data_IF_597223133254
#
_entry.id   IF_597223133254
#
_cell.length_a   1.000
_cell.length_b   1.000
_cell.length_c   1.000
_cell.angle_alpha   90.00
_cell.angle_beta   90.00
_cell.angle_gamma   90.00
#
_symmetry.space_group_name_H-M   'P 1'
#
loop_
_entity.id
_entity.type
_entity.pdbx_description
1 polymer ?
#
# COMPACT_ATOMS: atom_id res chain seq x y z
N UNK A 1 -52.47 -23.35 46.24
CA UNK A 1 -50.73 -23.86 46.39
C UNK A 1 -50.21 -23.86 45.49
N UNK A 2 -48.94 -23.30 45.12
CA UNK A 2 -47.87 -23.27 44.10
C UNK A 2 -48.03 -23.27 42.74
N UNK A 3 -47.97 -22.34 41.99
CA UNK A 3 -46.59 -22.09 41.49
C UNK A 3 -46.37 -20.82 40.91
N UNK A 4 -45.17 -19.92 40.62
CA UNK A 4 -44.16 -19.64 39.68
C UNK A 4 -44.68 -18.77 38.22
N UNK A 5 -45.08 -17.40 38.02
CA UNK A 5 -43.95 -16.54 37.68
C UNK A 5 -43.12 -17.04 36.76
N UNK A 6 -43.57 -17.29 35.57
CA UNK A 6 -42.41 -16.68 34.22
C UNK A 6 -43.12 -16.34 33.31
N UNK A 7 -43.61 -15.01 32.93
CA UNK A 7 -43.71 -14.51 31.88
C UNK A 7 -43.34 -12.99 32.14
N UNK A 8 -42.39 -12.94 31.96
CA UNK A 8 -41.29 -11.15 31.43
C UNK A 8 -40.21 -11.83 31.14
N UNK A 9 -39.71 -12.54 30.50
CA UNK A 9 -38.55 -13.19 29.64
C UNK A 9 -38.05 -13.43 28.26
N UNK A 10 -39.09 -12.82 27.76
CA UNK A 10 -39.33 -12.84 26.27
C UNK A 10 -38.69 -11.76 25.28
N UNK A 11 -38.13 -10.53 26.54
CA UNK A 11 -37.68 -9.54 24.91
C UNK A 11 -36.73 -8.87 25.68
N UNK A 12 -35.78 -9.63 25.95
CA UNK A 12 -34.53 -9.18 26.28
C UNK A 12 -33.07 -10.44 25.16
N UNK A 13 -33.82 -11.09 24.40
CA UNK A 13 -32.78 -12.28 24.01
C UNK A 13 -32.88 -12.44 22.70
N UNK A 14 -33.04 -11.19 21.96
CA UNK A 14 -32.62 -11.53 20.23
C UNK A 14 -32.09 -9.85 19.98
N UNK A 15 -31.15 -9.24 21.02
CA UNK A 15 -30.20 -8.35 20.65
C UNK A 15 -29.06 -8.56 21.25
N UNK A 16 -28.04 -10.07 20.68
CA UNK A 16 -26.65 -10.02 20.97
C UNK A 16 -26.64 -11.24 19.58
N UNK A 17 -27.21 -10.84 18.40
CA UNK A 17 -26.43 -12.28 17.79
C UNK A 17 -26.14 -11.40 16.35
N UNK A 18 -25.95 -10.40 15.98
CA UNK A 18 -25.47 -9.66 14.85
C UNK A 18 -24.14 -8.59 14.88
N UNK A 19 -22.96 -9.91 15.93
CA UNK A 19 -22.04 -8.59 16.33
C UNK A 19 -20.90 -9.87 15.85
N UNK A 20 -20.87 -10.83 15.28
CA UNK A 20 -20.31 -12.14 14.59
C UNK A 20 -19.56 -11.52 12.65
N UNK A 21 -19.41 -10.77 13.06
CA UNK A 21 -18.02 -10.34 11.84
C UNK A 21 -17.53 -11.16 11.82
N UNK A 22 -16.29 -11.71 11.17
CA UNK A 22 -15.46 -12.45 11.34
C UNK A 22 -14.54 -11.34 12.13
N UNK A 23 -13.81 -11.52 13.46
CA UNK A 23 -12.95 -11.41 14.08
C UNK A 23 -11.64 -11.06 13.09
N UNK A 24 -12.07 -9.79 12.64
CA UNK A 24 -10.18 -9.35 11.40
C UNK A 24 -9.04 -9.41 12.86
N UNK A 25 -8.35 -10.60 12.25
CA UNK A 25 -7.34 -10.99 13.02
C UNK A 25 -6.28 -10.16 12.68
N UNK A 26 -5.55 -9.13 14.10
CA UNK A 26 -4.83 -8.16 13.91
C UNK A 26 -3.60 -8.11 13.81
N UNK A 27 -3.31 -9.49 14.35
CA UNK A 27 -1.52 -9.98 14.84
C UNK A 27 -1.55 -10.92 13.64
N UNK A 28 -2.02 -11.50 13.12
CA UNK A 28 -1.41 -12.71 11.71
C UNK A 28 -0.83 -12.05 11.19
N UNK A 29 0.47 -12.35 10.50
CA UNK A 29 1.24 -12.08 9.03
C UNK A 29 0.90 -12.16 7.92
N UNK A 30 0.72 -10.94 6.99
CA UNK A 30 -0.14 -10.87 5.96
C UNK A 30 0.89 -11.41 4.87
N UNK A 31 1.40 -12.64 4.54
CA UNK A 31 2.88 -12.45 3.68
C UNK A 31 2.37 -13.46 2.26
N UNK A 32 3.05 -12.87 1.70
CA UNK A 32 3.27 -14.29 0.62
C UNK A 32 4.01 -15.48 0.64
N UNK A 33 4.17 -16.47 0.27
CA UNK A 33 4.64 -17.71 0.47
C UNK A 33 5.77 -17.52 -0.82
N UNK A 34 5.67 -17.34 -1.84
CA UNK A 34 6.30 -17.18 -3.32
C UNK A 34 7.05 -15.84 -3.53
N UNK A 35 6.86 -14.78 -3.09
CA UNK A 35 7.77 -13.38 -3.68
C UNK A 35 8.35 -12.94 -2.28
N UNK A 36 9.04 -12.03 -2.44
CA UNK A 36 9.45 -11.18 -1.66
C UNK A 36 9.45 -9.50 -2.31
N UNK A 37 9.30 -9.09 -1.61
CA UNK A 37 9.16 -7.32 -2.15
C UNK A 37 9.96 -6.35 -1.82
N UNK A 38 10.76 -5.36 -2.99
CA UNK A 38 11.37 -4.39 -2.03
C UNK A 38 10.71 -3.09 -2.84
N UNK A 39 11.39 -2.00 -2.44
CA UNK A 39 10.94 -0.82 -2.29
C UNK A 39 11.50 -0.07 -3.52
N UNK A 40 11.45 0.72 -4.58
CA UNK A 40 12.49 0.94 -5.34
C UNK A 40 11.98 2.51 -5.93
N UNK A 41 13.12 3.01 -6.96
CA UNK A 41 12.86 4.32 -7.13
C UNK A 41 14.53 4.97 -7.31
N UNK A 42 14.83 5.89 -7.73
CA UNK A 42 15.79 6.84 -7.69
C UNK A 42 16.61 6.47 -6.55
N UNK A 43 15.88 5.94 -5.48
CA UNK A 43 16.67 6.27 -4.12
C UNK A 43 17.50 4.83 -4.32
N UNK A 44 17.03 3.82 -5.27
CA UNK A 44 17.30 2.74 -5.04
C UNK A 44 18.48 1.90 -5.88
N UNK A 45 18.47 2.99 -7.13
CA UNK A 45 18.58 2.53 -8.31
C UNK A 45 18.03 1.87 -9.44
N UNK A 46 16.46 1.45 -9.00
CA UNK A 46 15.93 1.01 -9.90
C UNK A 46 16.14 -0.21 -9.51
N UNK A 47 16.34 -1.01 -10.65
CA UNK A 47 16.55 -2.80 -10.88
C UNK A 47 17.35 -2.89 -9.82
N UNK A 48 18.58 -2.20 -9.24
CA UNK A 48 19.41 -2.78 -8.29
C UNK A 48 18.80 -2.64 -6.77
N UNK A 49 17.77 -2.35 -6.56
CA UNK A 49 17.07 -2.92 -5.01
C UNK A 49 16.72 -4.18 -4.60
N UNK A 50 16.88 -5.24 -5.82
CA UNK A 50 16.74 -6.61 -5.54
C UNK A 50 17.74 -6.87 -4.61
N UNK A 51 17.71 -7.93 -3.91
CA UNK A 51 18.80 -8.19 -2.92
C UNK A 51 19.81 -7.46 -1.84
N UNK A 52 19.24 -6.25 -1.69
CA UNK A 52 19.62 -5.49 -0.57
C UNK A 52 18.51 -5.37 0.31
N UNK A 53 18.99 -5.26 1.66
CA UNK A 53 17.86 -5.45 2.48
C UNK A 53 17.65 -4.34 3.21
N UNK A 54 18.35 -2.91 2.94
CA UNK A 54 17.72 -1.82 2.98
C UNK A 54 16.45 -1.16 2.08
N UNK A 55 16.45 -2.32 1.23
CA UNK A 55 15.16 -1.95 -0.21
C UNK A 55 14.08 -3.40 0.05
N UNK A 56 14.56 -4.18 1.20
CA UNK A 56 13.80 -5.60 1.40
C UNK A 56 12.48 -4.85 2.39
N UNK A 57 10.83 -5.11 1.73
CA UNK A 57 10.00 -4.74 2.59
C UNK A 57 9.94 -5.81 3.11
N UNK A 58 9.12 -5.52 4.51
CA UNK A 58 8.97 -6.57 5.87
C UNK A 58 7.31 -6.95 5.87
N UNK A 59 7.03 -8.36 5.46
CA UNK A 59 5.16 -8.29 5.77
C UNK A 59 4.91 -8.13 6.76
N UNK A 60 3.94 -8.21 7.45
CA UNK A 60 3.47 -7.24 8.54
C UNK A 60 1.96 -8.11 8.78
N UNK A 61 1.47 -7.06 9.79
CA UNK A 61 -0.24 -7.76 10.18
C UNK A 61 -1.01 -5.85 10.06
N UNK A 62 -2.22 -6.33 10.12
CA UNK A 62 -3.21 -4.82 10.29
C UNK A 62 -3.11 -4.25 11.68
N UNK A 63 -2.36 -5.15 12.70
CA UNK A 63 -2.46 -4.38 13.77
C UNK A 63 -0.84 -3.00 14.07
N UNK A 64 -0.32 -3.73 13.21
CA UNK A 64 0.86 -3.01 13.15
C UNK A 64 1.05 -1.59 13.32
N UNK A 65 1.27 -0.90 14.07
CA UNK A 65 1.20 0.95 14.53
C UNK A 65 1.79 1.81 13.49
N UNK A 66 2.58 1.13 12.54
CA UNK A 66 3.13 1.89 11.39
C UNK A 66 2.34 2.37 10.63
N UNK A 67 1.19 1.43 10.35
CA UNK A 67 0.22 1.53 9.21
C UNK A 67 -1.28 2.19 9.96
N UNK A 68 -1.46 1.82 10.95
CA UNK A 68 -2.38 2.24 12.13
C UNK A 68 -3.30 3.39 11.03
N UNK A 69 -2.97 4.79 10.33
CA UNK A 69 -3.91 5.41 9.63
C UNK A 69 -4.66 4.95 8.67
N UNK A 70 -4.57 3.66 7.90
CA UNK A 70 -4.79 3.01 6.94
C UNK A 70 -5.43 1.71 7.06
N UNK A 71 -5.71 1.32 8.31
CA UNK A 71 -6.17 -0.18 9.08
C UNK A 71 -7.55 -0.16 8.24
N UNK A 72 -8.20 0.50 7.91
CA UNK A 72 -9.74 0.38 7.66
C UNK A 72 -9.77 -0.10 6.46
N UNK A 73 -8.76 0.47 5.02
CA UNK A 73 -8.29 -0.11 4.54
C UNK A 73 -7.91 -1.06 3.73
N UNK A 74 -7.04 -2.05 4.83
CA UNK A 74 -6.80 -3.41 4.62
C UNK A 74 -7.90 -4.46 5.07
N UNK A 75 -9.46 -3.97 4.72
CA UNK A 75 -10.01 -4.99 5.26
C UNK A 75 -9.82 -6.88 4.54
N UNK A 76 -9.81 -6.50 3.42
CA UNK A 76 -9.61 -7.64 2.93
C UNK A 76 -7.92 -8.07 1.89
N UNK A 77 -7.05 -7.49 3.01
CA UNK A 77 -5.70 -7.29 2.75
C UNK A 77 -5.40 -8.86 2.42
N UNK A 78 -4.92 -9.26 1.36
CA UNK A 78 -4.37 -10.96 1.62
C UNK A 78 -2.38 -10.77 1.77
N UNK A 79 -1.72 -9.41 1.62
CA UNK A 79 -0.42 -9.50 1.77
C UNK A 79 -0.51 -7.90 2.18
N UNK A 80 0.49 -7.77 3.15
CA UNK A 80 0.79 -6.33 3.45
C UNK A 80 2.46 -6.29 3.93
N UNK A 81 2.72 -5.44 3.07
CA UNK A 81 4.67 -5.31 3.43
C UNK A 81 4.91 -3.72 3.95
N UNK A 82 5.83 -3.46 4.61
CA UNK A 82 5.80 -2.45 4.76
C UNK A 82 7.71 -2.27 5.16
N UNK A 83 7.91 -1.00 4.73
CA UNK A 83 9.42 -0.54 4.79
C UNK A 83 9.50 0.97 5.40
N UNK A 84 10.46 1.37 6.16
CA UNK A 84 10.71 2.48 6.28
C UNK A 84 11.72 3.18 5.42
N UNK A 85 11.46 3.73 4.37
CA UNK A 85 12.23 4.35 3.40
C UNK A 85 12.73 6.26 3.11
N UNK A 86 14.00 6.56 3.03
CA UNK A 86 13.96 7.94 3.28
C UNK A 86 14.51 8.85 1.63
N UNK A 87 13.30 9.70 1.15
CA UNK A 87 13.21 10.12 0.17
C UNK A 87 13.94 11.88 0.11
N UNK A 88 15.50 11.71 -0.17
CA UNK A 88 16.36 13.01 -0.51
C UNK A 88 15.87 14.07 -1.06
N UNK A 89 16.12 15.27 -0.43
CA UNK A 89 15.91 16.59 -0.98
C UNK A 89 16.90 17.00 -2.39
N UNK A 90 18.14 16.45 -2.33
CA UNK A 90 18.93 16.74 -2.95
C UNK A 90 18.39 16.43 -4.49
N UNK A 91 18.96 17.43 -5.72
CA UNK A 91 18.63 16.78 -7.04
C UNK A 91 18.85 15.57 -7.19
N UNK A 92 17.83 14.73 -7.94
CA UNK A 92 18.33 13.34 -9.10
C UNK A 92 18.70 13.97 -10.30
N UNK A 93 18.82 15.30 -11.05
CA UNK A 93 19.25 15.72 -12.33
C UNK A 93 18.47 15.65 -13.19
N UNK A 94 17.04 15.14 -12.57
CA UNK A 94 15.74 15.12 -13.47
C UNK A 94 14.62 14.82 -12.62
N UNK A 95 13.69 15.72 -13.48
CA UNK A 95 12.32 15.66 -12.90
C UNK A 95 11.07 14.93 -13.60
N UNK A 96 10.07 14.76 -12.68
CA UNK A 96 8.80 14.24 -13.38
C UNK A 96 7.50 15.72 -13.20
N UNK A 97 6.83 15.75 -14.28
CA UNK A 97 5.88 16.83 -14.43
C UNK A 97 4.56 15.83 -14.67
N UNK A 98 3.44 16.40 -13.43
CA UNK A 98 2.30 15.98 -13.74
C UNK A 98 1.47 16.80 -13.38
N UNK A 99 0.16 17.23 -14.31
CA UNK A 99 -1.13 17.58 -13.99
C UNK A 99 -1.68 17.19 -12.83
N UNK A 100 -1.46 17.90 -11.39
CA UNK A 100 -2.55 17.49 -10.82
C UNK A 100 -3.35 18.12 -10.05
N UNK A 101 -4.59 17.93 -10.09
CA UNK A 101 -6.14 19.50 -10.06
C UNK A 101 -6.04 20.16 -10.99
N UNK A 102 -5.22 19.54 -12.23
CA UNK A 102 -5.28 20.75 -13.06
C UNK A 102 -4.22 21.98 -13.04
N UNK A 103 -3.50 21.27 -12.05
CA UNK A 103 -1.75 22.06 -12.25
C UNK A 103 -0.80 21.40 -12.37
N UNK A 104 -0.10 21.63 -13.25
CA UNK A 104 1.55 21.08 -13.32
C UNK A 104 2.41 21.68 -12.03
N UNK A 105 2.48 20.32 -11.49
CA UNK A 105 3.31 20.39 -10.82
C UNK A 105 4.98 19.22 -10.94
N UNK A 106 5.91 19.68 -10.99
CA UNK A 106 6.91 18.93 -10.87
C UNK A 106 7.66 19.09 -9.94
N UNK A 107 8.33 17.21 -9.79
CA UNK A 107 8.97 16.59 -8.74
C UNK A 107 9.89 16.10 -8.93
N UNK A 108 11.13 16.20 -8.35
CA UNK A 108 12.55 15.87 -8.33
C UNK A 108 12.51 14.25 -8.20
N UNK A 109 13.29 13.57 -9.27
CA UNK A 109 13.02 12.51 -9.33
C UNK A 109 13.21 11.59 -8.30
N UNK A 110 14.49 12.03 -7.11
CA UNK A 110 14.37 11.22 -5.65
C UNK A 110 12.82 11.00 -4.91
N UNK A 111 12.15 11.72 -5.34
CA UNK A 111 10.94 11.53 -5.03
C UNK A 111 9.80 10.10 -5.52
N UNK A 112 10.47 9.61 -6.26
CA UNK A 112 10.14 8.26 -7.25
C UNK A 112 9.63 7.35 -6.04
N UNK A 113 8.88 6.68 -6.53
CA UNK A 113 8.53 5.37 -5.87
C UNK A 113 8.23 3.96 -6.44
N UNK A 114 8.36 3.05 -6.44
CA UNK A 114 7.94 1.98 -7.02
C UNK A 114 8.05 0.72 -6.24
N UNK A 115 7.35 -0.89 -6.68
CA UNK A 115 7.13 -1.74 -5.83
C UNK A 115 7.74 -2.60 -6.49
N UNK A 116 8.90 -3.56 -6.48
CA UNK A 116 9.12 -4.74 -6.90
C UNK A 116 8.80 -6.02 -6.99
N UNK A 117 8.50 -6.79 -7.66
CA UNK A 117 7.93 -8.21 -7.00
C UNK A 117 9.09 -9.13 -7.57
N UNK A 118 9.38 -10.12 -6.70
CA UNK A 118 10.61 -11.39 -6.96
C UNK A 118 10.37 -12.36 -6.49
N UNK A 119 10.80 -13.27 -6.96
CA UNK A 119 10.07 -14.96 -7.27
C UNK A 119 11.55 -15.50 -5.94
N UNK A 120 11.16 -16.00 -4.87
CA UNK A 120 12.18 -16.40 -3.41
C UNK A 120 13.71 -16.80 -3.51
N UNK A 121 13.51 -17.26 -5.02
CA UNK A 121 14.90 -17.56 -5.91
C UNK A 121 15.35 -17.07 -6.93
N UNK A 122 14.98 -16.17 -7.14
CA UNK A 122 15.50 -15.02 -8.37
C UNK A 122 16.24 -14.12 -8.03
N UNK A 123 17.05 -13.07 -9.17
CA UNK A 123 17.58 -12.27 -8.54
C UNK A 123 16.84 -11.19 -10.08
N UNK A 124 16.03 -11.39 -10.24
CA UNK A 124 15.30 -10.55 -11.36
C UNK A 124 13.86 -10.48 -10.89
N UNK A 125 13.35 -8.96 -10.73
CA UNK A 125 11.76 -8.95 -10.75
C UNK A 125 11.47 -9.46 -11.76
N UNK A 126 9.91 -10.07 -11.42
CA UNK A 126 9.03 -10.71 -12.28
C UNK A 126 8.00 -9.45 -12.82
N UNK A 127 7.82 -8.66 -11.96
CA UNK A 127 6.61 -7.70 -12.01
C UNK A 127 6.84 -6.04 -11.14
N UNK A 128 6.35 -5.47 -11.86
CA UNK A 128 6.36 -3.90 -11.14
C UNK A 128 5.15 -3.18 -10.74
N UNK A 129 5.78 -2.59 -9.57
CA UNK A 129 4.15 -1.73 -9.46
C UNK A 129 4.64 -0.08 -9.18
N UNK A 130 3.77 0.78 -9.63
CA UNK A 130 2.56 0.65 -10.89
C UNK A 130 3.40 0.23 -12.16
N UNK A 131 2.96 -0.43 -13.01
CA UNK A 131 3.01 -0.60 -14.57
C UNK A 131 1.64 -1.40 -15.31
N UNK A 132 1.57 -1.66 -16.25
CA UNK A 132 0.34 -2.09 -16.64
C UNK A 132 0.39 -3.79 -16.33
N UNK A 133 1.05 -4.61 -16.51
CA UNK A 133 0.98 -5.44 -15.37
C UNK A 133 0.59 -5.70 -14.10
N UNK A 134 0.69 -4.55 -13.61
CA UNK A 134 0.44 -4.71 -12.06
C UNK A 134 -1.44 -4.79 -11.62
N UNK A 135 -2.09 -4.06 -13.15
CA UNK A 135 -3.00 -3.42 -12.65
C UNK A 135 -3.08 -2.30 -12.07
N UNK A 136 -4.11 -1.35 -11.69
CA UNK A 136 -4.78 -0.50 -11.16
C UNK A 136 -4.29 -0.50 -9.58
N UNK A 137 -3.58 0.82 -8.89
CA UNK A 137 -3.01 0.91 -7.81
C UNK A 137 -4.22 1.83 -6.83
N UNK A 138 -4.96 1.66 -6.05
CA UNK A 138 -5.48 2.54 -5.42
C UNK A 138 -4.78 3.26 -4.28
N UNK A 139 -4.33 4.51 -4.24
CA UNK A 139 -3.41 5.68 -3.39
C UNK A 139 -4.46 5.38 -2.31
N UNK A 140 -3.85 4.78 -0.84
CA UNK A 140 -4.41 4.45 0.30
C UNK A 140 -3.66 5.82 1.49
N UNK A 141 -2.78 7.15 0.76
CA UNK A 141 -2.59 8.29 1.45
C UNK A 141 -2.56 9.44 0.45
N UNK A 142 -3.08 9.86 -0.39
CA UNK A 142 -3.25 10.84 -1.21
C UNK A 142 -3.06 11.90 -0.82
N UNK A 143 -2.95 12.59 0.93
CA UNK A 143 -2.36 13.47 0.69
C UNK A 143 -0.49 13.80 0.80
N UNK A 144 -0.11 12.49 1.12
CA UNK A 144 1.63 12.59 0.74
C UNK A 144 2.07 11.41 -0.25
N UNK A 145 1.44 11.04 -1.41
CA UNK A 145 1.91 9.67 -2.37
C UNK A 145 0.53 10.19 -3.30
N UNK A 146 1.53 10.77 -4.93
CA UNK A 146 0.88 11.11 -5.78
C UNK A 146 1.00 9.74 -6.46
N UNK A 147 -0.25 9.20 -6.87
CA UNK A 147 -0.03 8.07 -8.20
C UNK A 147 -1.08 8.10 -9.25
N UNK A 148 0.14 8.05 -10.45
CA UNK A 148 -0.41 8.14 -12.04
C UNK A 148 -1.45 7.85 -12.06
N UNK A 149 -2.73 8.23 -12.99
CA UNK A 149 -4.01 7.36 -12.84
C UNK A 149 -3.41 6.12 -13.55
N UNK A 150 -4.25 4.91 -13.70
CA UNK A 150 -3.94 3.88 -14.46
C UNK A 150 -4.61 3.44 -16.00
N UNK A 151 -4.23 4.15 -16.62
CA UNK A 151 -4.76 4.51 -18.57
C UNK A 151 -3.37 4.67 -19.04
N UNK A 152 -3.67 3.54 -20.27
CA UNK A 152 -2.38 3.49 -21.54
C UNK A 152 -2.56 5.04 -22.17
N UNK A 153 -3.23 6.35 -22.54
CA UNK A 153 -2.54 7.14 -22.63
C UNK A 153 -2.79 8.61 -21.59
N UNK A 154 -1.38 9.23 -22.22
CA UNK A 154 -1.64 10.48 -21.17
C UNK A 154 -1.75 11.98 -21.84
N UNK A 155 -3.14 12.09 -21.70
CA UNK A 155 -3.67 12.74 -22.37
C UNK A 155 -3.76 14.11 -22.38
N UNK A 156 -3.71 14.20 -21.00
CA UNK A 156 -3.91 15.34 -19.78
C UNK A 156 -2.95 16.03 -19.00
N UNK A 157 -1.81 14.98 -19.37
CA UNK A 157 -0.59 15.23 -18.23
C UNK A 157 -0.43 14.68 -16.94
N UNK A 158 -1.65 13.92 -16.68
CA UNK A 158 -1.58 13.66 -14.65
C UNK A 158 -0.62 11.97 -15.17
N UNK A 159 -0.22 11.73 -16.14
CA UNK A 159 0.42 10.42 -15.95
C UNK A 159 0.27 9.19 -16.72
N UNK A 160 0.47 7.84 -16.79
CA UNK A 160 -0.07 6.81 -17.72
C UNK A 160 0.40 5.85 -16.82
N UNK A 161 -0.39 4.83 -17.18
CA UNK A 161 0.03 2.99 -16.55
C UNK A 161 1.61 2.90 -16.26
N UNK A 162 2.42 3.71 -16.71
CA UNK A 162 4.00 3.15 -16.50
C UNK A 162 4.63 4.45 -15.95
N UNK A 163 3.74 5.65 -15.45
CA UNK A 163 4.45 6.78 -14.58
C UNK A 163 5.26 6.29 -13.31
N UNK A 164 5.91 6.87 -12.73
CA UNK A 164 6.42 6.71 -11.54
C UNK A 164 5.28 7.82 -10.13
N UNK A 165 4.99 6.63 -9.49
CA UNK A 165 4.37 7.23 -7.96
C UNK A 165 5.46 8.09 -7.45
N UNK A 166 4.85 9.42 -7.09
CA UNK A 166 6.07 9.86 -6.18
C UNK A 166 5.16 10.78 -4.91
N UNK A 167 6.17 10.59 -3.93
CA UNK A 167 6.01 10.82 -2.75
C UNK A 167 6.23 12.59 -2.40
N UNK A 168 4.87 13.57 -2.15
CA UNK A 168 5.37 14.75 -2.46
C UNK A 168 6.45 15.70 -2.10
N UNK A 169 6.60 15.07 -1.25
CA UNK A 169 7.93 15.55 -0.48
C UNK A 169 8.76 15.11 0.10
N UNK A 170 10.11 15.18 0.45
CA UNK A 170 11.61 14.90 0.63
C UNK A 170 11.11 14.68 2.28
N UNK A 171 11.59 13.34 2.61
CA UNK A 171 11.26 13.12 3.75
C UNK A 171 11.63 11.68 4.49
N UNK A 172 11.58 11.40 5.78
CA UNK A 172 10.91 9.50 5.68
C UNK A 172 9.82 9.35 5.96
N UNK A 173 9.53 8.02 5.24
CA UNK A 173 8.00 7.46 5.05
C UNK A 173 7.61 5.82 5.47
N UNK A 174 6.75 5.44 6.26
CA UNK A 174 6.42 4.07 5.90
C UNK A 174 5.79 3.75 4.88
N UNK A 175 6.43 2.97 3.46
CA UNK A 175 6.36 2.80 2.48
C UNK A 175 5.51 1.85 2.53
N UNK A 176 4.06 1.39 2.34
CA UNK A 176 3.28 0.19 2.58
C UNK A 176 2.78 -0.73 1.09
N UNK A 177 2.92 -1.77 0.80
CA UNK A 177 2.63 -2.16 -0.21
C UNK A 177 0.96 -3.58 -0.15
N UNK A 178 0.41 -3.21 -0.17
CA UNK A 178 -1.11 -4.09 -0.20
C UNK A 178 -1.21 -4.90 -1.31
N UNK A 179 -1.36 -6.22 -1.05
CA UNK A 179 -2.39 -6.93 -2.15
C UNK A 179 -4.07 -7.43 -1.57
N UNK A 180 -4.47 -7.08 -2.28
CA UNK A 180 -6.22 -7.62 -2.02
C UNK A 180 -6.44 -9.40 -2.36
N UNK A 181 -7.58 -9.83 -1.56
CA UNK A 181 -8.00 -11.20 -2.13
C UNK A 181 -8.39 -10.92 -3.14
N UNK A 182 -8.58 -10.28 -3.90
CA UNK A 182 -9.12 -9.75 -5.70
C UNK A 182 -7.94 -9.64 -6.32
N UNK A 183 -6.92 -9.76 -5.93
CA UNK A 183 -5.74 -9.07 -6.50
C UNK A 183 -5.56 -7.93 -6.80
N UNK A 184 -6.45 -6.92 -6.43
CA UNK A 184 -6.26 -5.12 -6.59
C UNK A 184 -4.87 -5.12 -5.71
N UNK A 185 -4.37 -3.73 -6.03
CA UNK A 185 -3.25 -3.53 -5.34
C UNK A 185 -3.38 -1.88 -4.63
N UNK A 186 -2.44 -1.91 -3.40
CA UNK A 186 -2.70 -0.74 -2.28
C UNK A 186 -1.16 -0.54 -2.32
N UNK A 187 -0.75 1.31 -2.50
CA UNK A 187 0.26 1.99 -2.26
C UNK A 187 0.00 2.72 -1.32
N UNK A 188 0.42 3.20 0.04
CA UNK A 188 0.65 4.25 0.78
C UNK A 188 1.90 4.37 0.72
N UNK A 189 2.21 5.89 1.18
CA UNK A 189 3.39 6.63 2.07
C UNK A 189 2.79 7.44 3.62
N UNK A 190 3.37 6.82 4.10
CA UNK A 190 2.86 7.45 5.66
C UNK A 190 4.20 8.04 6.05
N UNK A 191 3.68 9.30 6.54
CA UNK A 191 5.34 10.00 7.16
C UNK A 191 5.24 10.08 8.61
N UNK A 192 6.70 9.85 8.70
CA UNK A 192 6.95 9.36 10.30
C UNK A 192 6.92 10.34 10.90
#
# INVERSE_FOLDING_TARGET
MKKFLTLAVAIVATIVLVACGPKVDMDTKLEDAEHNYFVTGQLAGWGDAVGKAEFTMAATNRGDSRISSIVDDLKDAKFVYVIEATFSAEAAGWDVKYTIDGTEKTFDGNLTVKILQVNKDAEAPNWWGQNPESGKFDNLTPATLYLPPFQEANENGAGDWNGNPVVMEAGTYYIVYVQYANNHHGLAAIKK
#
